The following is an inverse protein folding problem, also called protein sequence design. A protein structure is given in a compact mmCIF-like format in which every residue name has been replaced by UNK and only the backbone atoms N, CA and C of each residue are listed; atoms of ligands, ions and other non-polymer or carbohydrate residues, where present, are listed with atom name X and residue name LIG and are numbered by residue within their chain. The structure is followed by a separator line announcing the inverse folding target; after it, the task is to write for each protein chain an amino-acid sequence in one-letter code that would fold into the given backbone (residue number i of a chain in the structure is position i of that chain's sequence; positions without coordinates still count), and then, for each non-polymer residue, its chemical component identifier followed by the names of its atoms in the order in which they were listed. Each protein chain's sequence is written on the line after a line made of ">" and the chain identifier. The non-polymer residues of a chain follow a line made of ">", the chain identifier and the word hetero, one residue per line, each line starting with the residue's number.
data_IF_889653871593
#
_entry.id   IF_889653871593
#
_cell.length_a   1.000
_cell.length_b   1.000
_cell.length_c   1.000
_cell.angle_alpha   90.00
_cell.angle_beta   90.00
_cell.angle_gamma   90.00
#
_symmetry.space_group_name_H-M   'P 1'
#
loop_
_entity.id
_entity.type
_entity.pdbx_description
1 polymer ?
#
# COMPACT_ATOMS: atom_id res chain seq x y z
N UNK A 1 -28.65 -4.12 -3.20
CA UNK A 1 -27.84 -2.88 -1.79
C UNK A 1 -26.76 -2.79 -2.91
N UNK A 2 -26.57 -1.12 -3.43
CA UNK A 2 -25.43 -1.40 -4.31
C UNK A 2 -24.40 -0.72 -2.76
N UNK A 3 -23.21 -1.35 -2.69
CA UNK A 3 -22.55 -0.92 -1.67
C UNK A 3 -21.61 0.61 -1.83
N UNK A 4 -21.98 1.84 -0.92
CA UNK A 4 -21.03 2.93 -0.72
C UNK A 4 -19.69 2.54 -1.55
N UNK A 5 -19.33 3.32 -2.78
CA UNK A 5 -18.13 3.68 -3.19
C UNK A 5 -17.49 4.25 -2.34
N UNK A 6 -16.64 3.49 -0.81
CA UNK A 6 -15.93 4.58 -0.56
C UNK A 6 -14.82 5.24 -1.29
N UNK A 7 -14.48 6.94 -0.60
CA UNK A 7 -14.14 7.22 -1.70
C UNK A 7 -12.97 8.01 -1.15
N UNK A 8 -11.72 6.72 -1.99
CA UNK A 8 -10.48 7.01 -1.66
C UNK A 8 -9.70 8.40 -1.44
N UNK A 9 -9.15 8.51 -0.05
CA UNK A 9 -8.69 9.98 0.71
C UNK A 9 -7.06 9.70 1.40
N UNK A 10 -6.97 8.45 1.03
CA UNK A 10 -5.71 8.40 1.91
C UNK A 10 -4.77 7.38 1.25
N UNK A 11 -3.37 7.23 1.08
CA UNK A 11 -2.67 6.83 1.01
C UNK A 11 -1.60 6.06 2.00
N UNK A 12 -1.66 4.61 2.11
CA UNK A 12 -0.50 4.49 3.15
C UNK A 12 0.49 3.58 2.66
N UNK A 13 2.00 3.93 2.88
CA UNK A 13 3.59 3.17 2.43
C UNK A 13 4.06 2.62 3.77
N UNK A 14 4.75 1.42 3.53
CA UNK A 14 5.20 1.02 4.69
C UNK A 14 6.26 0.18 4.14
N UNK A 15 7.67 0.78 4.20
CA UNK A 15 8.97 0.21 3.79
C UNK A 15 9.70 -0.83 4.99
N UNK A 16 10.18 -1.74 4.71
CA UNK A 16 10.97 -2.37 5.42
C UNK A 16 12.21 -2.80 4.96
N UNK A 17 13.19 -3.37 5.77
CA UNK A 17 14.75 -3.69 5.25
C UNK A 17 14.75 -5.23 5.01
N UNK A 18 13.71 -5.98 5.38
CA UNK A 18 13.50 -7.32 4.99
C UNK A 18 12.20 -7.93 4.31
N UNK A 19 12.45 -8.39 3.18
CA UNK A 19 11.78 -9.28 2.11
C UNK A 19 10.69 -10.08 2.76
N UNK A 20 11.17 -10.87 3.98
CA UNK A 20 10.45 -11.66 4.49
C UNK A 20 9.48 -11.02 5.22
N UNK A 21 9.66 -10.09 5.62
CA UNK A 21 9.07 -9.48 7.25
C UNK A 21 8.13 -8.36 6.26
N UNK A 22 8.69 -8.06 5.37
CA UNK A 22 7.81 -7.34 4.17
C UNK A 22 6.42 -7.90 3.59
N UNK A 23 6.72 -9.58 3.43
CA UNK A 23 5.58 -9.76 3.14
C UNK A 23 4.90 -10.49 4.10
N UNK A 24 5.25 -10.24 5.40
CA UNK A 24 3.98 -10.52 6.36
C UNK A 24 3.55 -9.26 6.84
N UNK A 25 4.04 -7.96 6.60
CA UNK A 25 3.33 -6.89 6.79
C UNK A 25 2.57 -6.76 5.95
N UNK A 26 2.17 -6.99 3.98
CA UNK A 26 1.77 -7.17 3.49
C UNK A 26 0.67 -8.05 3.21
N UNK A 27 0.81 -9.33 4.14
CA UNK A 27 -0.39 -10.02 4.22
C UNK A 27 -0.98 -9.45 5.42
N UNK A 28 -0.75 -8.43 6.72
CA UNK A 28 -1.16 -7.82 7.81
C UNK A 28 -2.16 -6.62 6.84
N UNK A 29 -1.54 -5.97 5.88
CA UNK A 29 -2.16 -4.95 5.54
C UNK A 29 -3.34 -5.39 4.06
N UNK A 30 -2.89 -6.26 3.49
CA UNK A 30 -4.58 -6.86 3.05
C UNK A 30 -5.48 -7.73 3.54
N UNK A 31 -5.21 -8.16 4.77
CA UNK A 31 -6.77 -8.79 5.60
C UNK A 31 -6.91 -7.80 6.34
N UNK A 32 -6.41 -6.33 6.36
CA UNK A 32 -7.37 -5.35 7.30
C UNK A 32 -8.49 -4.76 6.44
N UNK A 33 -9.67 -4.31 6.81
CA UNK A 33 -11.01 -3.91 6.37
C UNK A 33 -10.42 -2.15 6.20
N UNK A 34 -11.34 -2.47 4.77
CA UNK A 34 -11.76 -0.58 4.78
C UNK A 34 -10.52 -0.05 3.62
N UNK A 35 -9.37 -1.20 3.65
CA UNK A 35 -7.82 -0.55 2.77
C UNK A 35 -8.41 -1.50 1.24
N UNK A 36 -7.80 -0.50 0.08
CA UNK A 36 -7.66 -1.09 -1.16
C UNK A 36 -6.10 -1.50 -1.04
N UNK A 37 -5.81 -3.10 -1.67
CA UNK A 37 -4.06 -3.06 -1.77
C UNK A 37 -4.24 -2.37 -3.29
N UNK A 38 -2.55 -2.02 -3.13
CA UNK A 38 -2.27 -1.10 -4.31
C UNK A 38 -1.11 -1.94 -4.63
N UNK A 39 0.23 -1.89 -4.21
CA UNK A 39 1.40 -2.52 -4.87
C UNK A 39 1.83 -3.11 -3.49
N UNK A 40 2.43 -4.52 -3.48
CA UNK A 40 3.88 -4.64 -2.67
C UNK A 40 4.74 -4.95 -3.34
N UNK A 41 6.07 -4.93 -3.41
CA UNK A 41 7.01 -4.73 -4.24
C UNK A 41 8.46 -4.88 -3.95
N UNK A 42 9.48 -5.45 -4.22
CA UNK A 42 10.92 -5.39 -4.17
C UNK A 42 11.59 -4.27 -4.22
N UNK A 43 12.62 -3.80 -3.41
CA UNK A 43 13.65 -2.45 -3.79
C UNK A 43 14.72 -3.29 -3.52
N UNK A 44 15.74 -1.90 -3.99
CA UNK A 44 17.16 -2.34 -3.72
C UNK A 44 17.51 -2.81 -2.59
N UNK A 45 18.71 -3.23 -2.49
CA UNK A 45 18.58 -4.75 -2.32
C UNK A 45 18.24 -4.83 -0.65
N UNK A 46 17.49 -6.04 -0.41
CA UNK A 46 16.54 -6.50 0.73
C UNK A 46 15.24 -5.59 1.27
N UNK A 47 15.41 -4.66 0.66
CA UNK A 47 14.23 -4.03 0.79
C UNK A 47 12.43 -3.92 0.29
N UNK A 48 11.56 -3.82 1.16
CA UNK A 48 10.33 -4.62 0.71
C UNK A 48 9.47 -3.44 1.15
N UNK A 49 7.88 -2.47 -0.11
CA UNK A 49 7.01 -1.89 -0.07
C UNK A 49 6.33 -2.33 0.01
N UNK A 50 4.93 -1.93 0.98
CA UNK A 50 3.55 -2.20 0.77
C UNK A 50 2.82 -0.70 0.93
N UNK A 51 1.75 -0.91 -0.58
CA UNK A 51 1.25 0.72 -0.64
C UNK A 51 -0.29 0.33 -0.37
N UNK A 52 -0.91 0.92 0.22
CA UNK A 52 -2.64 0.72 0.23
C UNK A 52 -3.27 2.11 0.36
N UNK A 53 -4.46 2.16 -0.24
CA UNK A 53 -5.59 3.33 -0.03
C UNK A 53 -6.68 3.08 0.24
N UNK A 54 -7.63 4.05 1.36
CA UNK A 54 -8.67 3.94 1.67
C UNK A 54 -9.30 4.99 2.04
N UNK A 55 -10.03 5.08 3.30
CA UNK A 55 -10.10 6.48 3.94
C UNK A 55 -8.65 7.17 5.09
N UNK A 56 -9.13 7.93 5.38
CA UNK A 56 -7.79 8.18 5.98
C UNK A 56 -7.81 7.84 7.36
N UNK A 57 -8.83 7.50 8.03
CA UNK A 57 -9.19 6.37 9.19
C UNK A 57 -8.20 5.15 9.54
N UNK A 58 -8.87 4.47 7.84
CA UNK A 58 -8.83 3.00 7.96
C UNK A 58 -7.41 3.15 7.42
N UNK A 59 -6.87 3.52 6.32
CA UNK A 59 -5.21 3.73 6.02
C UNK A 59 -4.37 3.95 7.30
N UNK A 60 -4.96 4.21 8.51
CA UNK A 60 -4.22 5.41 9.48
C UNK A 60 -4.11 3.29 10.85
N UNK A 61 -5.25 2.92 10.49
CA UNK A 61 -5.43 2.16 11.71
C UNK A 61 -4.46 0.42 10.99
N UNK A 62 -4.46 0.48 9.69
CA UNK A 62 -4.23 -0.43 9.01
C UNK A 62 -2.32 -0.24 8.79
N UNK A 63 -2.22 0.95 9.03
CA UNK A 63 -0.53 1.75 9.15
C UNK A 63 0.23 0.49 10.39
N UNK A 64 -0.73 1.14 11.78
CA UNK A 64 0.09 0.53 12.99
C UNK A 64 -0.27 -0.99 13.24
N UNK A 65 -1.35 -1.53 12.72
CA UNK A 65 -1.36 -3.42 12.39
C UNK A 65 -0.02 -3.35 11.25
N UNK A 66 0.11 -3.11 10.19
CA UNK A 66 1.36 -3.38 9.48
C UNK A 66 2.81 -2.97 10.17
N UNK A 67 3.02 -2.08 11.10
CA UNK A 67 4.09 -1.56 11.85
C UNK A 67 4.20 -2.92 12.74
N UNK A 68 3.19 -2.78 13.63
CA UNK A 68 3.35 -3.88 14.44
C UNK A 68 3.77 -5.30 13.79
N UNK A 69 3.31 -6.00 12.82
CA UNK A 69 3.56 -7.16 11.85
C UNK A 69 5.17 -7.02 11.53
N UNK A 70 5.80 -6.06 11.28
CA UNK A 70 7.53 -5.75 11.10
C UNK A 70 7.77 -4.96 12.25
N UNK A 71 7.54 -5.03 13.14
CA UNK A 71 8.39 -4.23 14.29
C UNK A 71 10.17 -4.89 13.89
N UNK A 72 10.97 -4.18 14.74
CA UNK A 72 12.81 -4.71 14.33
C UNK A 72 12.71 -4.60 13.19
N UNK A 73 12.04 -4.58 12.09
CA UNK A 73 12.62 -4.23 10.45
C UNK A 73 12.09 -3.39 9.40
N UNK A 74 11.14 -2.66 10.07
CA UNK A 74 10.30 -1.35 9.79
C UNK A 74 11.02 -0.16 9.05
N UNK A 75 11.48 0.08 8.25
CA UNK A 75 12.28 1.52 8.11
C UNK A 75 11.68 2.77 7.74
N UNK A 76 10.35 2.83 7.10
CA UNK A 76 9.99 4.01 6.85
C UNK A 76 8.57 3.82 7.09
N UNK A 77 7.68 5.03 7.22
CA UNK A 77 5.54 4.75 7.36
C UNK A 77 5.41 6.05 6.62
N UNK A 78 4.63 6.10 5.63
CA UNK A 78 3.90 7.42 5.32
C UNK A 78 2.87 7.34 5.26
N UNK A 79 1.98 8.17 5.54
CA UNK A 79 0.61 8.92 5.65
C UNK A 79 0.37 9.97 4.58
N UNK A 80 -0.11 9.77 3.07
CA UNK A 80 -0.81 10.70 2.28
C UNK A 80 -2.02 11.10 2.69
N UNK A 81 -2.61 12.17 3.47
CA UNK A 81 -3.96 12.41 3.64
C UNK A 81 -4.44 13.32 2.36
N UNK A 82 -5.96 13.25 2.14
CA UNK A 82 -6.47 14.09 0.92
C UNK A 82 -5.75 13.62 -0.33
N UNK A 83 -5.84 12.30 -0.81
CA UNK A 83 -4.83 12.56 -2.26
C UNK A 83 -5.89 12.73 -3.36
N UNK A 84 -5.45 13.56 -4.23
CA UNK A 84 -6.26 13.90 -5.48
C UNK A 84 -6.56 12.55 -6.01
N UNK A 85 -7.71 12.46 -6.38
CA UNK A 85 -8.58 11.61 -6.87
C UNK A 85 -7.65 10.69 -8.41
N UNK A 86 -7.09 11.64 -9.39
CA UNK A 86 -6.20 11.03 -10.53
C UNK A 86 -4.95 10.28 -10.32
N UNK A 87 -4.48 10.50 -8.70
CA UNK A 87 -3.50 9.33 -8.42
C UNK A 87 -3.59 8.50 -8.15
N UNK A 88 -4.67 8.10 -7.57
CA UNK A 88 -5.01 6.48 -7.93
C UNK A 88 -4.91 5.51 -9.32
N UNK A 89 -5.28 6.42 -9.97
CA UNK A 89 -4.88 5.48 -11.56
C UNK A 89 -4.17 5.45 -12.15
N UNK A 90 -3.21 6.20 -11.93
CA UNK A 90 -1.82 6.83 -11.91
C UNK A 90 -0.88 5.76 -10.98
N UNK A 91 -1.23 4.87 -9.97
CA UNK A 91 -0.65 4.42 -9.01
C UNK A 91 -1.13 2.85 -9.66
N UNK A 92 -2.06 2.68 -10.28
CA UNK A 92 -2.81 0.96 -10.25
C UNK A 92 -1.69 0.52 -11.69
N UNK A 93 -0.82 -0.44 -11.37
CA UNK A 93 -0.36 -1.28 -12.50
C UNK A 93 -1.28 -1.93 -13.85
N UNK A 94 -2.57 -1.88 -13.54
CA UNK A 94 -3.56 -2.34 -14.46
C UNK A 94 -3.70 -1.04 -15.63
N UNK A 95 -3.16 0.22 -15.26
CA UNK A 95 -3.47 1.20 -16.05
C UNK A 95 -1.95 1.54 -17.21
N UNK A 96 -1.66 0.92 -17.17
CA UNK A 96 -0.66 0.77 -18.10
C UNK A 96 -1.03 0.46 -19.36
N UNK A 97 -1.58 1.39 -20.57
CA UNK A 97 -2.03 1.49 -21.84
C UNK A 97 -0.60 1.49 -21.92
N UNK A 98 0.22 1.59 -21.61
CA UNK A 98 1.99 1.31 -22.48
C UNK A 98 2.11 -0.14 -22.84
N UNK A 99 1.66 -0.04 -24.32
CA UNK A 99 2.70 -1.84 -25.12
C UNK A 99 3.97 -1.62 -25.14
N UNK A 100 4.96 -0.62 -24.40
CA UNK A 100 6.30 -0.62 -24.67
C UNK A 100 6.60 -0.63 -23.21
N UNK A 101 6.30 -1.27 -22.06
CA UNK A 101 7.23 -1.84 -21.16
C UNK A 101 8.03 -2.91 -21.08
N UNK A 102 9.02 -2.73 -21.82
CA UNK A 102 9.48 -4.43 -21.90
C UNK A 102 10.14 -4.72 -21.07
N UNK A 103 10.10 -4.69 -19.84
CA UNK A 103 10.88 -5.19 -18.55
C UNK A 103 9.41 -5.27 -17.19
N UNK A 104 8.21 -5.62 -17.81
CA UNK A 104 7.39 -6.13 -16.60
C UNK A 104 6.87 -7.32 -17.07
#
# INVERSE_FOLDING_TARGET
>A
MRGVRQVKKGIGLLEYCSMTRGIVGADTVVKAAGVEFLEAATVCPGKFLVLFAGDVGSVQSTMEAGIAAGAGVLIDRFLLANVHEAVFPALSPLHSSNPRAPWV
#
